data_IF_134064696326
#
_entry.id   IF_134064696326
#
_cell.length_a   1.000
_cell.length_b   1.000
_cell.length_c   1.000
_cell.angle_alpha   90.00
_cell.angle_beta   90.00
_cell.angle_gamma   90.00
#
_symmetry.space_group_name_H-M   'P 1'
#
loop_
_entity.id
_entity.type
_entity.pdbx_description
1 polymer ?
#
# COMPACT_ATOMS: atom_id res chain seq x y z
N UNK A 1 -13.32 -7.23 -5.82
CA UNK A 1 -12.86 -6.28 -6.72
C UNK A 1 -12.15 -5.26 -6.23
N UNK A 2 -12.04 -4.05 -5.31
CA UNK A 2 -11.50 -3.40 -4.70
C UNK A 2 -9.84 -3.92 -4.36
N UNK A 3 -9.98 -5.16 -3.05
CA UNK A 3 -9.07 -5.52 -2.71
C UNK A 3 -7.55 -5.81 -3.74
N UNK A 4 -8.34 -7.00 -4.92
CA UNK A 4 -7.70 -7.38 -5.99
C UNK A 4 -6.54 -5.91 -6.36
N UNK A 5 -7.21 -4.70 -6.89
CA UNK A 5 -6.52 -3.30 -7.12
C UNK A 5 -5.52 -2.66 -5.85
N UNK A 6 -6.32 -2.83 -4.41
CA UNK A 6 -5.06 -2.75 -3.57
C UNK A 6 -4.20 -3.67 -3.49
N UNK A 7 -4.24 -5.05 -4.09
CA UNK A 7 -3.15 -5.95 -4.16
C UNK A 7 -2.01 -5.53 -5.31
N UNK A 8 -2.68 -4.95 -6.51
CA UNK A 8 -2.42 -4.85 -7.42
C UNK A 8 -1.38 -3.54 -8.04
N UNK A 9 -2.24 -2.89 -7.21
CA UNK A 9 -1.34 -1.41 -7.49
C UNK A 9 -0.19 -1.27 -6.26
N UNK A 10 -0.22 -1.60 -5.33
CA UNK A 10 0.79 -1.55 -4.19
C UNK A 10 1.87 -2.24 -4.12
N UNK A 11 1.82 -3.74 -5.49
CA UNK A 11 2.72 -4.84 -5.56
C UNK A 11 3.61 -4.06 -6.95
N UNK A 12 2.83 -2.93 -7.88
CA UNK A 12 3.16 -2.14 -8.96
C UNK A 12 4.22 -1.30 -8.23
N UNK A 13 4.13 -0.59 -7.13
CA UNK A 13 4.78 0.34 -6.56
C UNK A 13 6.06 0.04 -6.05
N UNK A 14 6.46 -1.60 -5.59
CA UNK A 14 7.47 -1.75 -5.58
C UNK A 14 8.17 -2.78 -7.06
N UNK A 15 7.68 -2.52 -7.88
CA UNK A 15 8.52 -3.50 -9.05
C UNK A 15 8.02 -4.42 -9.15
N UNK A 16 6.72 -5.11 -9.24
CA UNK A 16 6.58 -5.99 -8.95
C UNK A 16 5.25 -5.94 -10.17
N UNK A 17 5.58 -5.94 -11.39
CA UNK A 17 4.92 -5.36 -12.49
C UNK A 17 4.39 -6.40 -13.68
N UNK A 18 2.96 -6.78 -13.49
CA UNK A 18 2.44 -7.51 -13.76
C UNK A 18 1.28 -6.95 -14.92
N UNK A 19 0.96 -7.02 -16.16
CA UNK A 19 -0.67 -7.10 -16.68
C UNK A 19 -1.93 -7.06 -15.90
N UNK A 20 -2.69 -6.80 -16.01
CA UNK A 20 -4.13 -6.65 -14.99
C UNK A 20 -4.46 -8.18 -15.27
N UNK A 21 -4.42 -8.52 -16.59
CA UNK A 21 -5.15 -9.97 -17.01
C UNK A 21 -4.04 -10.76 -16.19
N UNK A 22 -2.85 -10.86 -15.69
CA UNK A 22 -1.98 -11.80 -15.19
C UNK A 22 -2.40 -11.72 -13.90
N UNK A 23 -1.97 -10.90 -13.27
CA UNK A 23 -2.72 -10.32 -11.97
C UNK A 23 -3.67 -11.15 -11.81
N UNK A 24 -4.86 -11.03 -12.30
CA UNK A 24 -6.00 -11.88 -12.27
C UNK A 24 -5.89 -13.12 -12.45
N UNK A 25 -4.73 -13.92 -13.56
CA UNK A 25 -5.05 -14.83 -13.43
C UNK A 25 -4.13 -15.87 -12.30
N UNK A 26 -3.19 -15.43 -11.61
CA UNK A 26 -2.32 -15.24 -10.41
C UNK A 26 -3.13 -15.32 -9.38
N UNK A 27 -4.32 -14.75 -8.83
CA UNK A 27 -4.90 -14.69 -7.91
C UNK A 27 -6.79 -15.55 -7.87
N UNK A 28 -6.92 -15.46 -9.30
CA UNK A 28 -8.13 -15.79 -9.49
C UNK A 28 -7.94 -17.47 -9.59
N UNK A 29 -7.57 -17.43 -10.94
CA UNK A 29 -6.96 -19.05 -11.23
C UNK A 29 -5.81 -19.82 -11.00
N UNK A 30 -5.07 -19.13 -10.16
CA UNK A 30 -4.22 -19.69 -9.76
C UNK A 30 -2.25 -20.31 -10.52
N UNK A 31 -2.91 -19.34 -11.26
CA UNK A 31 -1.67 -19.39 -12.52
C UNK A 31 -0.08 -18.89 -12.12
N UNK A 32 0.76 -19.79 -11.62
CA UNK A 32 2.35 -18.66 -11.52
C UNK A 32 3.10 -18.72 -12.71
N UNK A 33 3.55 -17.62 -12.88
CA UNK A 33 4.11 -17.55 -14.26
C UNK A 33 6.01 -18.27 -13.77
N UNK A 34 6.36 -19.23 -14.92
CA UNK A 34 7.51 -19.83 -14.91
C UNK A 34 8.91 -19.20 -14.41
N UNK A 35 8.68 -17.32 -15.06
CA UNK A 35 9.98 -17.11 -15.06
C UNK A 35 10.27 -16.07 -13.90
N UNK A 36 8.93 -15.73 -12.87
CA UNK A 36 9.29 -14.99 -12.02
C UNK A 36 8.26 -15.80 -10.95
N UNK A 37 8.31 -16.56 -10.47
CA UNK A 37 6.99 -17.43 -9.59
C UNK A 37 7.09 -16.27 -8.03
N UNK A 38 8.23 -15.54 -7.61
CA UNK A 38 8.12 -14.64 -6.44
C UNK A 38 7.51 -13.74 -6.35
N UNK A 39 7.18 -13.21 -7.57
CA UNK A 39 6.69 -11.83 -7.64
C UNK A 39 4.93 -12.21 -7.91
N UNK A 40 4.73 -13.59 -8.51
CA UNK A 40 3.30 -13.43 -7.82
C UNK A 40 2.95 -14.04 -7.12
N UNK A 41 3.70 -14.59 -6.43
CA UNK A 41 3.62 -14.73 -4.72
C UNK A 41 3.67 -13.84 -4.18
N UNK A 42 4.41 -12.79 -4.37
CA UNK A 42 4.02 -10.64 -3.50
C UNK A 42 2.52 -10.68 -3.71
N UNK A 43 2.09 -10.94 -4.98
CA UNK A 43 0.64 -10.46 -5.45
C UNK A 43 -0.28 -10.98 -4.33
N UNK A 44 0.04 -12.25 -4.41
CA UNK A 44 -0.86 -13.09 -3.21
C UNK A 44 -0.85 -13.29 -2.01
N UNK A 45 0.44 -12.65 -1.29
CA UNK A 45 0.66 -12.61 -0.30
C UNK A 45 -0.35 -11.53 0.36
N UNK A 46 -0.50 -10.13 -0.55
CA UNK A 46 -0.80 -9.19 -0.28
C UNK A 46 -2.39 -9.50 -0.36
N UNK A 47 -3.14 -9.88 -1.50
CA UNK A 47 -4.24 -10.02 -1.56
C UNK A 47 -5.06 -11.20 -0.53
N UNK A 48 -3.88 -12.11 0.01
CA UNK A 48 -4.67 -12.76 1.30
C UNK A 48 -5.11 -11.88 2.14
N UNK A 49 -4.13 -10.87 2.59
CA UNK A 49 -4.50 -10.13 3.70
C UNK A 49 -5.21 -9.14 3.03
N UNK A 50 -4.90 -8.51 2.50
CA UNK A 50 -6.44 -7.25 2.01
C UNK A 50 -8.00 -7.84 1.36
N UNK A 51 -8.33 -8.81 1.14
CA UNK A 51 -8.81 -9.59 1.31
C UNK A 51 -10.07 -9.92 2.11
N UNK A 52 -9.45 -10.43 3.02
CA UNK A 52 -9.80 -11.08 4.12
C UNK A 52 -10.80 -9.42 5.20
N UNK A 53 -11.80 -9.96 5.39
CA UNK A 53 -12.38 -8.64 5.84
C UNK A 53 -12.03 -8.58 7.84
N UNK A 54 -12.20 -9.84 8.30
CA UNK A 54 -11.83 -10.10 9.58
C UNK A 54 -10.19 -9.23 10.00
N UNK A 55 -9.74 -9.92 9.05
CA UNK A 55 -7.93 -9.46 9.35
C UNK A 55 -8.00 -8.15 8.93
N UNK A 56 -8.61 -7.22 8.06
CA UNK A 56 -8.33 -5.81 7.48
C UNK A 56 -9.03 -5.28 8.53
N UNK A 57 -10.24 -5.44 9.49
CA UNK A 57 -10.55 -4.93 10.56
C UNK A 57 -10.34 -5.06 12.22
N UNK A 58 -9.23 -5.76 11.82
CA UNK A 58 -8.51 -6.31 13.27
C UNK A 58 -7.68 -5.08 13.33
N UNK A 59 -7.07 -4.13 14.46
CA UNK A 59 -6.31 -3.39 14.98
C UNK A 59 -6.01 -3.52 16.52
N UNK A 60 -4.55 -3.30 17.06
CA UNK A 60 -4.35 -3.84 18.28
C UNK A 60 -4.18 -2.32 18.89
N UNK A 61 -4.61 -2.71 20.06
CA UNK A 61 -4.93 -1.73 21.01
C UNK A 61 -3.65 -1.13 21.61
N UNK A 62 -2.65 -1.95 22.15
CA UNK A 62 -1.69 -1.87 23.14
C UNK A 62 -0.14 -2.26 21.93
N UNK A 63 1.23 -1.62 22.44
CA UNK A 63 2.45 -1.93 21.43
C UNK A 63 2.62 -3.34 21.29
N UNK A 64 2.73 -3.64 22.35
CA UNK A 64 2.52 -5.63 21.66
C UNK A 64 1.99 -6.20 20.80
N UNK A 65 0.50 -5.80 20.90
CA UNK A 65 -0.31 -6.35 19.92
C UNK A 65 0.02 -5.84 18.78
N UNK A 66 0.59 -4.10 18.72
CA UNK A 66 0.88 -4.07 17.15
C UNK A 66 1.94 -4.68 16.52
N UNK A 67 2.99 -5.07 17.50
CA UNK A 67 4.04 -5.72 17.37
C UNK A 67 3.94 -7.13 16.51
N UNK A 68 2.89 -7.74 17.20
CA UNK A 68 2.93 -8.93 16.84
C UNK A 68 1.74 -8.92 15.22
N UNK A 69 1.04 -8.16 15.29
CA UNK A 69 0.28 -8.00 14.00
C UNK A 69 1.23 -7.66 12.85
N UNK A 70 1.74 -6.48 13.39
CA UNK A 70 2.90 -6.20 12.36
C UNK A 70 3.49 -7.70 11.69
N UNK A 71 4.17 -7.89 12.47
CA UNK A 71 5.25 -9.69 12.22
C UNK A 71 4.15 -10.58 11.67
N UNK A 72 3.05 -10.63 12.00
CA UNK A 72 2.04 -11.65 11.67
C UNK A 72 2.03 -11.27 10.10
N UNK A 73 1.39 -10.08 9.84
CA UNK A 73 0.67 -9.52 8.43
C UNK A 73 2.22 -9.62 7.48
N UNK A 74 3.19 -9.49 8.20
CA UNK A 74 4.90 -9.29 7.35
C UNK A 74 4.75 -11.11 7.30
N UNK A 75 4.79 -11.87 7.86
CA UNK A 75 5.23 -13.39 7.46
C UNK A 75 4.51 -13.88 6.35
N UNK A 76 2.99 -13.37 5.91
CA UNK A 76 1.72 -14.01 5.46
C UNK A 76 2.25 -13.01 4.27
N UNK A 77 3.11 -11.67 3.90
CA UNK A 77 2.83 -11.00 2.59
C UNK A 77 4.30 -11.73 1.91
N UNK A 78 5.21 -12.28 2.90
CA UNK A 78 6.54 -12.27 2.53
C UNK A 78 6.80 -14.09 2.87
N UNK A 79 5.68 -14.88 3.11
CA UNK A 79 6.06 -15.88 2.70
C UNK A 79 6.65 -17.14 2.01
N UNK A 80 6.87 -16.29 0.59
CA UNK A 80 7.99 -16.95 0.06
C UNK A 80 8.92 -16.00 -0.64
N UNK A 81 9.47 -15.68 0.20
CA UNK A 81 10.45 -14.27 0.68
C UNK A 81 11.80 -14.75 1.68
N UNK A 82 11.99 -15.70 1.55
CA UNK A 82 12.80 -16.51 2.78
C UNK A 82 13.78 -15.78 2.99
N UNK A 83 14.59 -15.33 1.97
CA UNK A 83 15.62 -13.98 2.04
C UNK A 83 15.07 -12.88 2.86
N UNK A 84 14.00 -12.74 2.58
CA UNK A 84 13.47 -11.59 3.14
C UNK A 84 13.25 -11.64 4.81
N UNK A 85 13.43 -12.57 5.22
CA UNK A 85 12.96 -12.83 6.80
C UNK A 85 11.93 -12.97 7.07
N UNK A 86 10.63 -13.74 6.66
CA UNK A 86 9.33 -13.52 7.27
C UNK A 86 9.07 -12.89 8.55
N UNK A 87 8.20 -12.00 8.84
CA UNK A 87 8.10 -11.63 10.08
C UNK A 87 9.07 -11.19 11.22
N UNK A 88 9.94 -11.71 10.65
CA UNK A 88 11.33 -10.75 11.90
C UNK A 88 11.70 -9.49 11.60
N UNK A 89 11.78 -8.55 12.11
CA UNK A 89 12.65 -7.59 12.58
C UNK A 89 14.18 -7.82 11.70
N UNK A 90 14.14 -6.47 11.15
CA UNK A 90 15.66 -6.56 10.61
C UNK A 90 16.78 -6.75 11.57
N UNK A 91 18.02 -7.35 11.35
CA UNK A 91 19.12 -7.70 11.98
C UNK A 91 20.70 -6.45 11.89
N UNK A 92 20.07 -5.96 9.90
CA UNK A 92 20.88 -4.89 9.84
C UNK A 92 20.29 -3.88 9.27
N UNK A 93 21.34 -2.93 9.30
CA UNK A 93 20.48 -0.89 8.91
C UNK A 93 20.60 -1.31 7.29
N UNK A 94 19.53 -0.76 6.72
CA UNK A 94 18.71 -0.30 5.80
C UNK A 94 18.70 0.87 5.45
N UNK A 95 19.11 1.12 4.13
CA UNK A 95 18.44 2.68 3.45
C UNK A 95 17.95 1.88 2.13
N UNK A 96 17.50 3.54 1.59
CA UNK A 96 16.75 3.42 0.27
C UNK A 96 17.00 5.01 0.29
N UNK A 97 18.30 4.86 -1.13
CA UNK A 97 19.08 6.14 -1.76
C UNK A 97 20.16 6.46 -0.53
N UNK A 98 19.88 8.07 -0.23
CA UNK A 98 20.42 8.51 0.83
C UNK A 98 20.21 8.43 2.29
N UNK A 99 18.60 7.88 2.53
CA UNK A 99 18.04 7.85 3.49
C UNK A 99 18.24 6.51 4.74
N UNK A 100 19.08 6.78 5.64
CA UNK A 100 19.19 5.82 6.30
C UNK A 100 18.17 6.10 7.33
N UNK A 101 17.61 4.63 7.28
CA UNK A 101 16.02 4.13 8.83
C UNK A 101 16.95 4.05 9.65
N UNK A 102 15.75 3.45 10.75
CA UNK A 102 15.92 3.46 12.09
C UNK A 102 17.04 2.08 12.37
N UNK A 103 18.23 1.99 13.24
CA UNK A 103 19.23 0.80 13.54
C UNK A 103 18.02 -0.27 13.98
N UNK A 104 18.44 -1.18 13.71
CA UNK A 104 18.34 -2.39 14.08
C UNK A 104 17.85 -2.82 15.33
N UNK A 105 18.33 -2.30 16.55
CA UNK A 105 18.34 -2.16 18.19
C UNK A 105 17.35 -1.44 18.38
N UNK A 106 17.17 -0.28 17.50
CA UNK A 106 16.33 0.74 18.02
C UNK A 106 14.43 0.11 17.44
N UNK A 107 14.45 -0.31 16.45
CA UNK A 107 13.18 -1.09 15.74
C UNK A 107 12.13 -1.33 16.81
N UNK A 108 12.26 -1.77 17.50
CA UNK A 108 11.10 -2.00 18.72
C UNK A 108 10.36 -0.97 19.34
N UNK A 109 11.42 -0.33 20.49
CA UNK A 109 11.63 1.09 20.85
C UNK A 109 10.74 2.26 19.69
N UNK A 110 11.53 2.43 18.84
CA UNK A 110 10.44 3.52 17.77
C UNK A 110 8.95 3.15 17.71
N UNK A 111 8.96 2.01 17.21
CA UNK A 111 7.68 1.37 16.67
C UNK A 111 6.66 1.51 17.88
N UNK A 112 7.23 1.05 19.15
CA UNK A 112 6.34 1.13 20.26
C UNK A 112 5.97 2.47 21.14
N UNK A 113 7.01 3.88 20.47
CA UNK A 113 6.99 5.28 20.96
C UNK A 113 6.01 5.50 19.90
N UNK A 114 6.26 5.49 18.89
CA UNK A 114 5.42 5.86 17.67
C UNK A 114 3.44 5.56 17.54
N UNK A 115 3.83 4.11 18.28
CA UNK A 115 2.39 3.42 18.41
C UNK A 115 1.32 4.44 19.66
N UNK A 116 2.52 4.64 20.60
CA UNK A 116 1.52 5.97 21.61
C UNK A 116 1.53 7.54 21.01
N UNK A 117 1.91 7.59 20.05
CA UNK A 117 1.62 9.05 19.02
C UNK A 117 0.24 8.69 18.62
N UNK A 118 0.55 7.32 17.83
CA UNK A 118 -0.57 7.18 16.99
C UNK A 118 -2.15 7.08 17.43
N UNK A 119 -2.20 6.62 19.03
CA UNK A 119 -3.67 5.96 19.70
C UNK A 119 -4.20 7.48 20.05
N UNK A 120 -3.25 8.47 19.67
CA UNK A 120 -3.36 10.25 20.78
C UNK A 120 -4.59 10.63 19.21
N UNK A 121 -4.55 10.17 18.29
CA UNK A 121 -5.08 10.67 16.95
C UNK A 121 -6.73 9.77 16.75
N UNK A 122 -7.91 10.64 16.68
CA UNK A 122 -9.10 10.35 16.66
C UNK A 122 -9.58 10.34 15.15
N UNK A 123 -9.37 11.07 14.11
CA UNK A 123 -9.70 10.79 13.05
C UNK A 123 -9.35 9.57 12.09
N UNK A 124 -9.80 8.54 11.55
CA UNK A 124 -9.22 7.23 11.01
C UNK A 124 -8.35 7.26 10.25
N UNK A 125 -8.74 8.64 8.80
CA UNK A 125 -7.75 9.42 7.98
C UNK A 125 -6.51 9.45 8.56
N UNK A 126 -6.54 10.08 9.83
CA UNK A 126 -5.41 10.64 10.26
C UNK A 126 -4.01 9.49 10.80
N UNK A 127 -4.78 8.38 11.44
CA UNK A 127 -4.92 7.43 12.00
C UNK A 127 -3.72 7.14 10.87
N UNK A 128 -4.73 6.78 9.85
CA UNK A 128 -4.07 5.61 8.61
C UNK A 128 -2.60 6.05 7.81
N UNK A 129 -2.95 7.93 8.08
CA UNK A 129 -1.77 8.43 7.25
C UNK A 129 -0.32 8.34 8.00
N UNK A 130 -0.12 8.32 9.42
CA UNK A 130 0.03 8.12 10.46
C UNK A 130 0.75 6.68 10.61
N UNK A 131 0.10 6.04 10.60
CA UNK A 131 0.61 4.43 10.88
C UNK A 131 1.62 3.99 9.74
N UNK A 132 0.70 4.33 8.13
CA UNK A 132 1.61 4.27 6.89
C UNK A 132 2.75 4.49 7.02
N UNK A 133 2.85 6.35 7.48
CA UNK A 133 4.32 6.14 7.63
C UNK A 133 5.19 6.28 8.11
N UNK A 134 4.53 5.35 10.07
CA UNK A 134 5.75 5.58 11.09
C UNK A 134 5.94 3.83 11.01
N UNK A 135 5.62 2.88 9.70
CA UNK A 135 6.02 1.42 9.32
C UNK A 135 6.83 1.95 8.23
N UNK A 136 6.67 2.81 7.54
CA UNK A 136 7.20 3.47 6.23
C UNK A 136 9.12 3.69 7.00
N UNK A 137 8.71 4.98 7.74
CA UNK A 137 10.37 5.11 8.19
C UNK A 137 10.95 4.87 8.82
N UNK A 138 10.44 3.73 9.79
CA UNK A 138 11.09 2.76 10.47
C UNK A 138 11.97 1.77 9.67
N UNK A 139 10.62 1.65 8.62
CA UNK A 139 11.79 0.35 7.86
C UNK A 139 11.97 -1.06 8.42
N UNK A 140 11.01 -1.52 9.40
CA UNK A 140 11.48 -2.50 10.23
C UNK A 140 11.74 -3.83 9.48
N UNK A 141 11.53 -4.27 8.76
CA UNK A 141 12.10 -5.71 7.45
C UNK A 141 13.00 -5.27 6.71
N UNK A 142 13.30 -6.38 6.32
CA UNK A 142 14.71 -6.28 5.27
C UNK A 142 13.90 -6.70 3.98
N UNK A 143 12.87 -6.24 3.76
CA UNK A 143 11.78 -6.27 2.47
C UNK A 143 10.24 -5.65 3.00
N UNK A 144 9.62 -5.57 2.09
CA UNK A 144 8.31 -5.47 2.10
C UNK A 144 7.58 -4.33 2.91
N UNK A 145 8.46 -3.33 3.67
CA UNK A 145 8.06 -2.48 4.18
C UNK A 145 6.79 -1.23 3.80
N UNK A 146 6.90 -1.02 2.55
CA UNK A 146 5.90 -0.32 2.12
C UNK A 146 4.84 -0.91 1.75
N UNK A 147 4.71 -2.08 1.07
CA UNK A 147 3.76 -2.81 1.19
C UNK A 147 2.46 -3.33 2.18
N UNK A 148 3.35 -3.50 3.15
CA UNK A 148 3.24 -4.38 5.04
C UNK A 148 2.53 -2.51 5.68
N UNK A 149 2.92 -1.31 5.09
CA UNK A 149 2.50 -0.06 5.63
C UNK A 149 0.78 0.61 5.08
N UNK A 150 1.09 0.27 3.93
CA UNK A 150 -0.16 0.10 3.00
C UNK A 150 -1.51 -0.35 3.64
N UNK A 151 -0.94 -1.91 3.93
CA UNK A 151 -1.93 -2.67 4.35
C UNK A 151 -2.32 -2.12 5.82
N UNK A 152 -1.37 -1.71 6.92
CA UNK A 152 -1.43 -1.27 7.94
C UNK A 152 -2.63 0.25 8.43
N UNK A 153 -2.28 1.04 7.11
CA UNK A 153 -2.71 2.11 6.99
C UNK A 153 -4.59 1.64 6.17
N UNK A 154 -4.91 0.80 5.20
CA UNK A 154 -5.77 0.74 4.78
C UNK A 154 -6.88 -0.50 6.07
N UNK A 155 -6.36 -1.13 6.98
CA UNK A 155 -6.75 -1.61 8.17
C UNK A 155 -7.51 -0.53 9.25
N UNK A 156 -7.06 0.70 9.26
CA UNK A 156 -7.74 2.03 9.81
C UNK A 156 -8.70 2.14 9.35
N UNK A 157 -8.76 2.70 7.82
CA UNK A 157 -9.93 2.77 7.39
C UNK A 157 -11.35 1.74 7.48
N UNK A 158 -10.71 0.60 7.31
CA UNK A 158 -11.87 -0.37 7.03
C UNK A 158 -12.31 -1.06 8.65
N UNK A 159 -11.71 -1.08 9.63
CA UNK A 159 -12.50 -1.13 10.75
C UNK A 159 -12.89 0.13 11.20
N UNK A 160 -12.78 1.64 10.65
CA UNK A 160 -13.59 2.74 10.66
C UNK A 160 -14.70 2.59 9.48
N UNK A 161 -14.47 1.47 8.91
CA UNK A 161 -15.61 1.54 7.64
C UNK A 161 -15.77 2.61 6.83
N UNK A 162 -14.23 3.15 6.75
CA UNK A 162 -14.57 4.50 5.57
C UNK A 162 -13.39 3.94 4.04
N UNK A 163 -13.53 4.01 3.13
CA UNK A 163 -12.73 4.55 2.07
C UNK A 163 -11.16 3.96 2.11
N UNK A 164 -10.87 3.39 1.44
CA UNK A 164 -9.46 2.81 1.52
C UNK A 164 -8.49 3.75 1.09
N UNK A 165 -7.61 3.68 1.07
CA UNK A 165 -6.35 4.26 -0.01
C UNK A 165 -5.60 3.71 -0.98
N UNK A 166 -5.71 3.67 -1.91
CA UNK A 166 -5.08 2.68 -3.18
C UNK A 166 -4.24 4.35 -4.25
N UNK A 167 -2.92 3.85 -4.56
CA UNK A 167 -2.38 4.26 -5.09
C UNK A 167 -1.98 3.86 -6.22
N UNK A 168 -2.65 4.58 -7.48
CA UNK A 168 -2.39 4.20 -9.24
C UNK A 168 -1.27 4.01 -9.61
N UNK A 169 -0.57 3.44 -10.51
CA UNK A 169 0.71 3.28 -11.05
C UNK A 169 1.11 4.80 -11.55
N UNK A 170 0.70 5.64 -12.02
CA UNK A 170 0.62 7.11 -12.54
C UNK A 170 1.44 7.90 -11.53
N UNK A 171 0.40 7.08 -10.49
CA UNK A 171 0.69 8.56 -8.73
C UNK A 171 1.54 8.12 -7.92
N UNK A 172 2.63 6.93 -8.46
CA UNK A 172 3.70 6.59 -8.09
C UNK A 172 4.85 8.13 -7.63
N UNK A 173 5.12 8.16 -8.36
CA UNK A 173 5.85 9.75 -8.50
C UNK A 173 5.46 10.75 -7.45
N UNK A 174 4.21 10.96 -7.34
CA UNK A 174 3.68 11.67 -6.22
C UNK A 174 3.79 11.41 -4.83
N UNK A 175 3.30 10.34 -5.12
CA UNK A 175 3.16 9.37 -3.26
C UNK A 175 4.15 9.42 -2.99
N UNK A 176 5.80 8.93 -3.47
CA UNK A 176 7.07 8.95 -3.35
C UNK A 176 7.90 10.05 -2.90
N UNK A 177 7.44 11.10 -3.47
CA UNK A 177 7.78 12.36 -3.63
C UNK A 177 7.33 12.85 -2.02
N UNK A 178 6.02 13.31 -1.66
CA UNK A 178 5.89 13.53 -0.59
C UNK A 178 6.10 12.82 0.81
N UNK A 179 6.18 10.88 0.11
CA UNK A 179 6.91 10.57 1.76
C UNK A 179 8.32 11.20 1.80
N UNK A 180 9.38 11.27 0.67
CA UNK A 180 10.82 11.86 0.70
C UNK A 180 10.46 13.23 1.61
N UNK A 181 9.69 14.36 1.25
CA UNK A 181 8.91 15.71 1.78
C UNK A 181 8.98 15.87 2.86
N UNK A 182 8.26 14.34 3.55
CA UNK A 182 8.01 14.36 5.48
C UNK A 182 9.88 13.70 5.61
N UNK A 183 10.34 12.88 5.30
CA UNK A 183 11.54 12.00 5.63
C UNK A 183 12.38 13.06 5.64
N UNK A 184 12.98 14.01 4.22
CA UNK A 184 13.88 14.40 4.44
C UNK A 184 13.73 15.99 5.05
N UNK A 185 12.58 16.73 4.68
CA UNK A 185 12.39 18.17 4.80
C UNK A 185 11.71 18.40 5.96
N UNK A 186 10.85 17.33 6.61
CA UNK A 186 10.02 17.55 7.91
C UNK A 186 8.48 18.07 7.50
N UNK A 187 8.35 17.94 6.00
CA UNK A 187 7.26 18.74 5.34
C UNK A 187 6.14 17.68 5.33
N UNK A 188 5.10 17.90 6.06
CA UNK A 188 3.90 16.97 5.91
C UNK A 188 2.56 16.93 4.97
N UNK A 189 2.86 18.40 4.97
CA UNK A 189 1.14 18.59 3.71
C UNK A 189 1.14 17.70 2.63
N UNK A 190 2.34 17.40 2.16
CA UNK A 190 2.42 16.63 0.56
C UNK A 190 2.03 15.19 1.22
N UNK A 191 2.42 14.42 1.89
CA UNK A 191 1.89 12.97 1.79
C UNK A 191 0.35 13.28 2.49
N UNK A 192 -0.22 14.16 3.51
CA UNK A 192 -1.73 14.16 3.93
C UNK A 192 -2.70 14.57 2.55
N UNK A 193 -1.97 15.42 1.59
CA UNK A 193 -2.89 16.00 0.71
C UNK A 193 -2.41 14.98 -0.48
N UNK A 194 -1.46 13.90 -0.75
CA UNK A 194 -1.38 13.19 -1.50
C UNK A 194 -2.59 12.04 -1.30
N UNK A 195 -2.54 11.50 -0.16
CA UNK A 195 -3.24 10.17 0.68
C UNK A 195 -4.73 10.43 0.58
N UNK A 196 -4.97 11.78 1.02
CA UNK A 196 -6.33 12.26 1.09
C UNK A 196 -7.32 12.46 -0.67
N UNK A 197 -6.42 12.60 -1.69
CA UNK A 197 -6.48 12.57 -2.80
C UNK A 197 -7.22 11.45 -3.46
N UNK A 198 -6.21 10.41 -3.21
CA UNK A 198 -5.95 8.48 -3.20
C UNK A 198 -7.46 8.53 -3.14
N UNK A 199 -7.63 8.76 -1.72
CA UNK A 199 -8.51 8.28 -1.51
C UNK A 199 -10.23 8.81 -1.85
N UNK A 200 -9.99 10.08 -2.06
CA UNK A 200 -10.85 10.56 -2.89
C UNK A 200 -11.17 9.81 -4.25
N UNK A 201 -10.10 9.73 -4.64
CA UNK A 201 -9.90 8.86 -5.95
C UNK A 201 -10.69 7.72 -6.07
N UNK A 202 -10.30 7.15 -5.22
CA UNK A 202 -11.21 5.67 -4.92
C UNK A 202 -12.25 5.17 -4.32
N UNK A 203 -13.05 6.30 -3.65
CA UNK A 203 -14.31 6.70 -3.20
C UNK A 203 -15.14 6.99 -4.74
N UNK A 204 -14.60 7.70 -5.92
CA UNK A 204 -15.61 7.30 -6.90
C UNK A 204 -15.15 6.97 -7.91
N UNK A 205 -14.86 5.82 -7.38
CA UNK A 205 -14.94 4.62 -8.83
C UNK A 205 -15.64 3.79 -7.60
N UNK A 206 -17.07 3.23 -8.46
CA UNK A 206 -18.14 1.82 -8.46
C UNK A 206 -17.09 0.42 -8.30
N UNK A 207 -16.80 0.36 -7.49
CA UNK A 207 -16.28 -1.09 -7.24
C UNK A 207 -16.97 -2.45 -7.58
N UNK A 208 -18.32 -2.05 -8.14
CA UNK A 208 -19.40 -3.48 -8.27
C UNK A 208 -18.87 -4.47 -9.24
N UNK A 209 -18.05 -4.31 -10.28
CA UNK A 209 -17.68 -5.41 -11.19
C UNK A 209 -16.49 -5.32 -11.48
N UNK A 210 -15.53 -5.90 -12.20
CA UNK A 210 -14.36 -5.48 -12.32
C UNK A 210 -14.25 -5.07 -13.49
N UNK A 211 -15.18 -5.46 -15.09
CA UNK A 211 -15.34 -4.63 -15.57
C UNK A 211 -15.46 -2.91 -15.69
N UNK A 212 -16.32 -2.88 -15.24
CA UNK A 212 -16.11 -1.03 -14.58
C UNK A 212 -14.76 -0.65 -13.88
N UNK A 213 -14.76 -1.21 -12.82
CA UNK A 213 -13.50 -0.99 -12.36
C UNK A 213 -12.12 -0.43 -13.64
N UNK A 214 -11.51 -1.91 -14.30
CA UNK A 214 -10.91 -1.34 -15.07
C UNK A 214 -11.05 -0.23 -15.95
N UNK A 215 -12.57 -0.18 -17.20
CA UNK A 215 -12.64 0.31 -17.66
C UNK A 215 -12.24 2.26 -17.41
N UNK A 216 -12.83 2.50 -15.68
CA UNK A 216 -12.78 3.47 -15.21
C UNK A 216 -11.54 4.21 -14.55
N UNK A 217 -10.50 2.88 -14.25
CA UNK A 217 -9.36 3.49 -14.11
C UNK A 217 -8.26 3.58 -15.25
N UNK A 218 -8.85 2.76 -16.30
CA UNK A 218 -7.73 3.02 -17.73
C UNK A 218 -8.23 4.53 -18.24
N UNK A 219 -10.11 5.05 -17.89
CA UNK A 219 -10.24 6.24 -18.49
C UNK A 219 -9.95 7.23 -17.64
N UNK A 220 -9.13 6.92 -16.61
CA UNK A 220 -8.42 8.34 -15.36
C UNK A 220 -7.09 8.02 -15.42
N UNK A 221 -6.53 7.04 -16.18
CA UNK A 221 -5.05 6.89 -16.08
C UNK A 221 -4.39 6.12 -15.13
N UNK A 222 -5.26 5.37 -14.36
CA UNK A 222 -4.49 5.08 -13.31
C UNK A 222 -3.59 3.69 -13.84
N UNK A 223 -3.56 3.46 -14.61
CA UNK A 223 -2.63 2.49 -15.02
C UNK A 223 -1.35 3.02 -16.01
N UNK A 224 -0.98 4.06 -16.64
CA UNK A 224 -0.31 5.06 -17.02
C UNK A 224 1.21 5.08 -16.07
N UNK A 225 2.17 4.60 -16.73
CA UNK A 225 3.71 5.03 -15.96
C UNK A 225 4.33 6.36 -15.59
N UNK A 226 4.93 6.61 -14.74
CA UNK A 226 4.93 8.23 -14.17
C UNK A 226 5.52 8.71 -15.46
N UNK A 227 6.75 8.01 -15.69
CA UNK A 227 7.81 8.63 -17.03
C UNK A 227 6.94 9.31 -18.09
N UNK A 228 5.84 8.38 -18.65
CA UNK A 228 5.09 8.15 -19.69
C UNK A 228 4.15 9.58 -19.44
N UNK A 229 3.45 9.39 -18.19
CA UNK A 229 2.62 10.54 -18.08
C UNK A 229 3.10 11.61 -17.52
N UNK A 230 4.41 12.24 -17.00
CA UNK A 230 5.15 13.36 -16.93
C UNK A 230 5.90 13.44 -18.30
N UNK A 231 5.95 13.12 -19.82
CA UNK A 231 6.65 13.29 -20.71
C UNK A 231 5.15 13.80 -21.35
N UNK A 232 4.16 13.22 -21.33
CA UNK A 232 2.95 14.12 -21.87
C UNK A 232 2.20 15.18 -21.29
N UNK A 233 2.28 15.14 -20.23
CA UNK A 233 1.60 15.59 -19.62
C UNK A 233 0.19 15.38 -19.00
N UNK A 234 0.10 14.18 -18.61
CA UNK A 234 -0.85 13.26 -18.47
C UNK A 234 -0.69 12.99 -16.99
N UNK A 235 -2.21 13.25 -15.96
CA UNK A 235 -2.50 12.85 -14.85
C UNK A 235 -3.28 12.11 -14.04
N UNK A 236 -3.09 11.58 -13.02
CA UNK A 236 -4.60 10.97 -12.26
C UNK A 236 -5.69 12.08 -12.13
N UNK A 237 -6.97 11.27 -12.41
CA UNK A 237 -7.75 12.65 -12.14
C UNK A 237 -9.11 11.95 -11.56
N UNK A 238 -9.97 12.28 -10.89
CA UNK A 238 -11.46 11.78 -10.59
C UNK A 238 -11.82 11.66 -11.44
N UNK A 239 -12.73 10.30 -12.02
CA UNK A 239 -13.66 10.10 -12.72
C UNK A 239 -14.98 11.37 -12.48
N UNK A 240 -15.41 11.24 -13.56
CA UNK A 240 -16.57 13.04 -14.42
C UNK A 240 -17.93 11.82 -14.51
N UNK A 241 -18.68 12.23 -14.91
CA UNK A 241 -19.80 11.26 -14.93
C UNK A 241 -19.89 11.32 -16.16
N UNK A 242 -18.59 11.35 -17.38
CA UNK A 242 -18.94 10.41 -18.47
C UNK A 242 -18.08 9.41 -18.30
N UNK A 243 -17.18 9.20 -17.11
CA UNK A 243 -16.18 7.90 -17.02
C UNK A 243 -16.94 6.49 -17.10
N UNK A 244 -18.41 7.36 -15.75
CA UNK A 244 -18.89 6.30 -15.18
C UNK A 244 -20.02 5.53 -16.07
N UNK A 245 -20.01 6.36 -17.23
CA UNK A 245 -20.72 5.20 -17.94
C UNK A 245 -20.43 4.40 -18.73
N UNK A 246 -20.36 2.89 -18.61
CA UNK A 246 -20.12 2.05 -18.65
C UNK A 246 -21.54 1.29 -19.78
N UNK A 247 -20.53 1.01 -21.02
CA UNK A 247 -22.28 0.58 -22.48
C UNK A 247 -22.21 -1.19 -22.00
N UNK A 248 -22.83 -1.29 -21.99
CA UNK A 248 -23.44 -2.84 -21.30
C UNK A 248 -23.10 -4.22 -22.32
#
# INVERSE_FOLDING_TARGET
VQAFFEAYFSNFIEGTEFAVDEARAIIFDGVIPNNRPADAHDILGAFNIVSDAKEMTHLPDRPQEFLALLRARHLTLMEQRPEASPGLFKDKANQFGALVFVAPDEVEGTLTEGFRIYKRLSEPLHRAIFMMFLVSEVHPFVDGNGRIARIMMNAELAAARQVRVLIPIIYRSNYISALRALSSNAWPEPIIKTLAFAQRYVAAIPWDSMKTAITILARTNAFVRPEEGDEQGIRLRIPDAADLIIET
#
